data_IF_744737377282
#
_entry.id   IF_744737377282
#
_cell.length_a   1.000
_cell.length_b   1.000
_cell.length_c   1.000
_cell.angle_alpha   90.00
_cell.angle_beta   90.00
_cell.angle_gamma   90.00
#
_symmetry.space_group_name_H-M   'P 1'
#
loop_
_entity.id
_entity.type
_entity.pdbx_description
1 polymer ?
#
# COMPACT_ATOMS: atom_id res chain seq x y z
N UNK A 1 -27.20 -3.58 -21.56
CA UNK A 1 -27.56 -2.56 -20.58
C UNK A 1 -27.14 -1.19 -20.50
N UNK A 2 -27.91 -0.28 -19.70
CA UNK A 2 -27.23 1.39 -20.56
C UNK A 2 -27.03 1.81 -18.61
N UNK A 3 -25.56 1.88 -18.32
CA UNK A 3 -24.97 2.71 -17.18
C UNK A 3 -24.03 3.48 -16.96
N UNK A 4 -23.38 3.80 -16.45
CA UNK A 4 -22.16 4.57 -16.15
C UNK A 4 -21.21 3.62 -15.19
N UNK A 5 -20.33 3.76 -16.22
CA UNK A 5 -19.13 2.70 -15.15
C UNK A 5 -17.93 3.74 -14.59
N UNK A 6 -17.61 3.88 -13.46
CA UNK A 6 -16.80 4.82 -12.90
C UNK A 6 -15.45 4.21 -12.54
N UNK A 7 -14.44 4.73 -12.70
CA UNK A 7 -13.50 4.24 -12.99
C UNK A 7 -12.44 5.51 -11.91
N UNK A 8 -11.65 4.61 -10.92
CA UNK A 8 -11.03 6.12 -9.96
C UNK A 8 -9.64 6.23 -10.69
N UNK A 9 -9.43 7.24 -10.85
CA UNK A 9 -7.89 7.93 -11.08
C UNK A 9 -7.12 8.09 -10.11
N UNK A 10 -6.54 7.57 -9.39
CA UNK A 10 -5.58 8.19 -8.30
C UNK A 10 -4.75 9.05 -8.30
N UNK A 11 -4.54 9.85 -7.14
CA UNK A 11 -4.07 11.43 -7.02
C UNK A 11 -2.27 11.10 -7.60
N UNK A 12 -1.65 9.65 -7.02
CA UNK A 12 -0.33 9.48 -7.56
C UNK A 12 -0.05 9.48 -9.03
N UNK A 13 -1.46 8.91 -10.03
CA UNK A 13 -1.41 8.59 -11.23
C UNK A 13 -1.40 10.10 -12.08
N UNK A 14 -0.39 10.59 -12.95
CA UNK A 14 -0.36 11.71 -13.41
C UNK A 14 -1.14 11.59 -15.26
N UNK A 15 -0.83 10.49 -15.59
CA UNK A 15 -0.87 9.46 -16.70
C UNK A 15 -1.81 8.74 -17.31
N UNK A 16 -2.88 8.62 -16.53
CA UNK A 16 -3.61 7.55 -16.84
C UNK A 16 -4.21 7.41 -17.78
N UNK A 17 -4.55 6.45 -18.89
CA UNK A 17 -4.54 6.10 -19.85
C UNK A 17 -6.16 4.82 -19.96
N UNK A 18 -7.46 5.24 -20.89
CA UNK A 18 -8.15 4.43 -20.75
C UNK A 18 -8.59 3.85 -22.12
N UNK A 19 -8.34 2.43 -22.48
CA UNK A 19 -8.90 2.13 -23.42
C UNK A 19 -10.48 1.45 -23.17
N UNK A 20 -11.29 1.41 -24.51
CA UNK A 20 -12.47 0.58 -24.56
C UNK A 20 -12.65 0.04 -25.83
N UNK A 21 -12.58 -1.48 -26.12
CA UNK A 21 -12.54 -2.71 -26.75
C UNK A 21 -11.22 -2.33 -27.61
N UNK A 22 -10.16 -1.90 -27.38
CA UNK A 22 -9.19 -1.60 -27.70
C UNK A 22 -8.69 -0.04 -27.98
N UNK A 23 -9.59 0.74 -28.11
CA UNK A 23 -9.70 2.20 -28.69
C UNK A 23 -9.05 3.27 -27.33
N UNK A 24 -8.21 3.61 -27.60
CA UNK A 24 -7.63 4.74 -26.84
C UNK A 24 -8.98 6.11 -26.61
N UNK A 25 -9.70 6.10 -24.97
CA UNK A 25 -10.24 7.25 -25.12
C UNK A 25 -9.46 8.62 -24.97
N UNK A 26 -10.05 9.39 -26.36
CA UNK A 26 -9.39 10.58 -26.31
C UNK A 26 -10.18 11.61 -24.83
N UNK A 27 -9.51 11.75 -23.55
CA UNK A 27 -10.01 12.57 -22.37
C UNK A 27 -8.89 12.70 -21.66
N UNK A 28 -8.98 13.97 -21.15
CA UNK A 28 -8.01 14.27 -19.87
C UNK A 28 -8.04 13.41 -18.60
N UNK A 29 -7.52 12.52 -18.24
CA UNK A 29 -7.90 12.04 -16.94
C UNK A 29 -7.26 12.59 -16.06
N UNK A 30 -8.14 13.30 -15.12
CA UNK A 30 -7.24 14.41 -13.58
C UNK A 30 -6.85 13.21 -12.34
N UNK A 31 -5.62 13.35 -12.09
CA UNK A 31 -5.33 12.37 -10.67
C UNK A 31 -6.01 12.96 -9.42
N UNK A 32 -6.63 11.65 -9.02
CA UNK A 32 -7.81 12.25 -8.02
C UNK A 32 -9.11 12.06 -8.03
N UNK A 33 -9.38 12.04 -9.41
CA UNK A 33 -10.65 11.86 -9.80
C UNK A 33 -11.40 10.83 -9.68
N UNK A 34 -12.37 10.64 -10.54
CA UNK A 34 -13.17 9.83 -11.36
C UNK A 34 -13.27 9.39 -13.20
N UNK A 35 -12.73 8.65 -13.74
CA UNK A 35 -13.31 8.85 -15.13
C UNK A 35 -14.72 7.97 -15.66
N UNK A 36 -15.69 8.82 -15.55
CA UNK A 36 -17.05 8.15 -16.02
C UNK A 36 -16.89 7.71 -17.94
N UNK A 37 -17.27 6.65 -17.95
CA UNK A 37 -17.86 5.85 -18.88
C UNK A 37 -19.25 5.66 -19.44
N UNK A 38 -19.92 6.55 -20.02
CA UNK A 38 -21.53 5.77 -19.98
C UNK A 38 -21.93 5.89 -21.62
N UNK A 39 -22.22 4.13 -21.66
CA UNK A 39 -22.62 3.63 -22.75
C UNK A 39 -23.92 2.51 -22.54
N UNK A 40 -24.21 2.12 -23.91
CA UNK A 40 -25.17 0.98 -24.02
C UNK A 40 -23.87 -0.04 -24.26
N UNK A 41 -23.75 -0.81 -22.96
CA UNK A 41 -22.84 -1.95 -23.07
C UNK A 41 -23.49 -3.33 -23.25
N UNK A 42 -22.91 -3.92 -23.88
CA UNK A 42 -22.79 -5.36 -24.23
C UNK A 42 -21.94 -6.55 -23.66
N UNK A 43 -22.03 -7.84 -23.89
CA UNK A 43 -21.56 -8.89 -23.37
C UNK A 43 -20.07 -8.42 -24.27
N UNK A 44 -19.14 -9.21 -23.61
CA UNK A 44 -17.82 -9.20 -24.45
C UNK A 44 -17.23 -7.47 -24.22
N UNK A 45 -18.09 -6.51 -24.13
CA UNK A 45 -16.71 -5.21 -24.30
C UNK A 45 -15.95 -5.51 -22.77
N UNK A 46 -14.52 -4.35 -23.48
CA UNK A 46 -13.40 -4.92 -22.55
C UNK A 46 -13.08 -3.30 -22.19
N UNK A 47 -13.07 -2.76 -20.97
CA UNK A 47 -12.23 -1.63 -20.38
C UNK A 47 -11.06 -2.25 -19.98
N UNK A 48 -10.06 -1.06 -20.45
CA UNK A 48 -8.70 -1.33 -19.86
C UNK A 48 -8.10 -0.23 -19.32
N UNK A 49 -7.95 0.25 -18.15
CA UNK A 49 -7.02 1.39 -17.28
C UNK A 49 -5.46 1.03 -17.02
N UNK A 50 -4.90 1.43 -17.73
CA UNK A 50 -3.61 2.02 -17.09
C UNK A 50 -3.26 3.22 -16.84
N UNK A 51 -2.34 2.22 -15.21
CA UNK A 51 -2.22 3.31 -14.18
C UNK A 51 -0.46 3.58 -13.94
N UNK A 52 0.27 4.28 -15.13
CA UNK A 52 1.69 4.44 -14.68
C UNK A 52 2.48 4.66 -13.34
N UNK A 53 2.83 3.84 -12.70
CA UNK A 53 3.35 4.15 -11.43
C UNK A 53 4.80 4.60 -11.78
N UNK A 54 5.09 5.29 -10.82
CA UNK A 54 6.34 6.29 -10.90
C UNK A 54 6.73 6.33 -9.46
N UNK A 55 8.20 6.86 -9.25
CA UNK A 55 8.81 6.92 -7.84
C UNK A 55 8.48 7.90 -7.13
N UNK A 56 8.09 8.28 -6.12
CA UNK A 56 7.59 9.77 -5.62
C UNK A 56 8.48 9.93 -4.29
N UNK A 57 8.34 11.03 -3.82
CA UNK A 57 8.49 11.43 -2.46
C UNK A 57 7.51 11.90 -1.86
N UNK A 58 7.37 11.40 -0.53
CA UNK A 58 6.10 11.99 0.01
C UNK A 58 6.46 12.60 1.47
N UNK A 59 6.57 13.79 1.71
CA UNK A 59 7.19 15.25 2.94
C UNK A 59 5.86 15.49 3.88
N UNK A 60 6.11 14.18 4.85
CA UNK A 60 5.15 14.24 6.15
C UNK A 60 5.21 15.23 7.05
N UNK A 61 5.25 16.77 7.00
CA UNK A 61 5.27 18.50 7.68
C UNK A 61 4.51 18.48 8.90
N UNK A 62 4.02 17.47 9.17
CA UNK A 62 3.16 17.20 10.71
C UNK A 62 3.58 16.08 11.22
N UNK A 63 5.01 15.27 10.28
CA UNK A 63 5.46 13.96 11.54
C UNK A 63 7.14 14.69 11.37
N UNK A 64 7.28 15.67 11.56
CA UNK A 64 8.65 16.18 12.06
C UNK A 64 9.21 16.30 10.30
N UNK A 65 8.81 16.78 9.20
CA UNK A 65 9.19 17.14 7.61
C UNK A 65 9.62 15.24 7.64
N UNK A 66 9.22 13.86 8.18
CA UNK A 66 9.51 12.69 7.75
C UNK A 66 9.55 12.21 6.44
N UNK A 67 10.45 11.85 5.72
CA UNK A 67 10.27 11.39 4.03
C UNK A 67 9.89 9.68 3.71
N UNK A 68 8.95 9.37 3.24
CA UNK A 68 8.55 8.60 2.28
C UNK A 68 8.80 8.30 1.00
N UNK A 69 9.42 6.95 0.29
CA UNK A 69 9.86 6.87 -0.88
C UNK A 69 8.09 5.59 -1.82
N UNK A 70 7.50 6.47 -2.43
CA UNK A 70 6.19 5.52 -3.25
C UNK A 70 6.88 5.03 -4.62
N UNK A 71 5.83 4.31 -4.66
CA UNK A 71 5.95 3.82 -6.69
C UNK A 71 4.34 3.55 -6.08
N UNK A 72 4.46 4.42 -6.92
CA UNK A 72 2.55 4.40 -7.15
C UNK A 72 1.83 4.66 -6.00
N UNK A 73 0.77 3.54 -5.46
CA UNK A 73 0.18 3.57 -4.22
C UNK A 73 0.98 2.62 -2.79
N UNK A 74 2.25 2.34 -3.22
CA UNK A 74 2.97 1.51 -2.57
C UNK A 74 4.35 2.11 -1.85
N UNK A 75 4.09 2.47 -0.51
CA UNK A 75 4.90 3.84 0.27
C UNK A 75 6.18 2.04 0.93
N UNK A 76 7.71 2.55 0.43
CA UNK A 76 8.26 1.59 0.80
C UNK A 76 9.03 1.36 1.90
N UNK A 77 9.45 0.77 2.75
CA UNK A 77 10.58 0.50 3.89
C UNK A 77 11.90 -0.53 3.12
N UNK A 78 12.52 -0.28 4.17
CA UNK A 78 13.99 -0.97 4.29
C UNK A 78 13.56 -2.31 4.91
N UNK A 79 13.91 -3.38 4.10
CA UNK A 79 13.82 -4.59 5.09
C UNK A 79 14.77 -4.34 6.55
N UNK A 80 14.09 -4.94 7.40
CA UNK A 80 14.93 -5.07 8.24
C UNK A 80 14.80 -6.78 8.87
N UNK A 81 16.15 -7.29 8.66
CA UNK A 81 16.60 -8.48 9.07
C UNK A 81 16.14 -8.99 10.72
N UNK A 82 15.63 -10.01 10.97
CA UNK A 82 14.62 -10.30 11.96
C UNK A 82 15.59 -10.97 12.60
N UNK A 83 15.54 -11.16 14.27
CA UNK A 83 15.88 -12.67 15.28
C UNK A 83 14.87 -12.89 15.71
N UNK A 84 14.05 -14.14 15.49
CA UNK A 84 13.10 -14.72 16.52
C UNK A 84 13.37 -15.42 17.44
N UNK A 85 13.22 -14.62 18.69
CA UNK A 85 13.17 -15.45 19.95
C UNK A 85 12.05 -15.69 20.47
N UNK A 86 11.76 -17.10 20.38
CA UNK A 86 10.44 -17.62 21.64
C UNK A 86 11.19 -17.44 22.72
N UNK A 87 9.63 -17.39 23.37
CA UNK A 87 9.47 -17.28 25.16
C UNK A 87 8.54 -17.96 25.66
N UNK A 88 8.37 -17.78 26.69
CA UNK A 88 7.60 -18.34 27.39
C UNK A 88 6.34 -17.26 27.33
N UNK A 89 5.11 -18.12 26.93
CA UNK A 89 3.96 -17.05 27.08
C UNK A 89 3.15 -17.05 28.38
N UNK A 90 3.38 -17.51 29.13
CA UNK A 90 3.08 -16.89 30.23
C UNK A 90 3.41 -16.19 30.60
N UNK A 91 4.47 -15.39 30.46
CA UNK A 91 5.56 -14.39 30.67
C UNK A 91 4.97 -13.07 29.90
N UNK A 92 4.38 -13.50 29.29
CA UNK A 92 3.97 -12.13 28.00
C UNK A 92 2.49 -11.76 28.21
N UNK A 93 1.79 -12.79 29.14
CA UNK A 93 0.36 -12.04 29.51
C UNK A 93 0.28 -11.20 30.80
N UNK A 94 -0.61 -10.13 30.25
CA UNK A 94 -1.11 -9.22 31.46
C UNK A 94 -2.29 -9.21 31.86
N UNK A 95 -2.31 -8.33 32.76
CA UNK A 95 -3.96 -8.46 33.42
C UNK A 95 -4.86 -9.62 33.43
N UNK A 96 -6.07 -9.78 32.65
CA UNK A 96 -6.62 -10.38 32.59
C UNK A 96 -6.87 -11.46 31.41
N UNK A 97 -5.50 -11.11 30.98
CA UNK A 97 -5.56 -12.71 29.62
C UNK A 97 -4.85 -13.87 30.30
N UNK A 98 -5.23 -13.97 31.34
CA UNK A 98 -4.49 -15.45 31.69
C UNK A 98 -4.82 -16.29 31.16
N UNK A 99 -4.16 -17.76 30.79
CA UNK A 99 -4.38 -18.94 29.87
C UNK A 99 -5.20 -19.81 30.83
N UNK A 100 -6.44 -20.36 30.63
CA UNK A 100 -7.08 -21.41 31.17
C UNK A 100 -6.58 -22.21 31.92
N UNK A 101 -6.75 -23.16 32.62
CA UNK A 101 -5.69 -24.33 33.26
C UNK A 101 -5.40 -25.35 32.53
N UNK A 102 -5.99 -25.61 31.92
CA UNK A 102 -6.29 -26.78 31.37
C UNK A 102 -5.50 -26.72 29.70
N UNK A 103 -5.24 -25.45 29.05
CA UNK A 103 -4.72 -25.03 27.80
C UNK A 103 -3.13 -25.28 27.62
N UNK A 104 -3.38 -26.09 26.60
CA UNK A 104 -1.68 -26.31 25.69
C UNK A 104 -1.32 -25.02 25.53
N UNK A 105 -0.20 -24.45 25.92
CA UNK A 105 0.57 -23.41 25.67
C UNK A 105 1.18 -23.70 24.30
N UNK A 106 1.97 -24.67 24.16
CA UNK A 106 2.80 -25.00 22.70
C UNK A 106 2.03 -24.68 21.75
N UNK A 107 0.84 -24.27 21.65
CA UNK A 107 -0.05 -23.95 20.43
C UNK A 107 -0.20 -22.65 20.46
N UNK A 108 0.60 -22.04 21.20
CA UNK A 108 0.08 -20.17 21.12
C UNK A 108 1.99 -20.09 21.46
N UNK A 109 2.88 -19.62 20.74
CA UNK A 109 4.43 -19.24 21.20
C UNK A 109 4.29 -18.40 21.25
N UNK A 110 4.89 -17.35 21.98
CA UNK A 110 4.98 -15.75 22.19
C UNK A 110 6.49 -15.99 21.48
N UNK A 111 6.90 -14.73 20.82
CA UNK A 111 8.20 -14.44 20.40
C UNK A 111 8.60 -13.01 20.27
N UNK A 112 10.04 -12.87 21.21
CA UNK A 112 10.22 -11.40 20.71
C UNK A 112 11.10 -11.46 19.41
N UNK A 113 10.69 -10.52 18.74
CA UNK A 113 11.22 -10.00 17.37
C UNK A 113 12.14 -9.30 17.62
N UNK A 114 13.74 -9.02 17.24
CA UNK A 114 14.79 -8.34 17.46
C UNK A 114 15.52 -7.74 16.05
N UNK A 115 15.83 -6.29 15.75
CA UNK A 115 16.45 -6.27 14.54
C UNK A 115 17.77 -6.86 14.63
N UNK A 116 18.20 -7.82 13.48
CA UNK A 116 19.56 -8.21 13.31
C UNK A 116 20.30 -7.49 12.06
N UNK A 117 19.40 -6.46 11.63
CA UNK A 117 20.25 -5.53 10.81
C UNK A 117 19.98 -4.21 11.81
N UNK A 118 20.87 -3.35 11.22
CA UNK A 118 20.76 -1.82 11.07
C UNK A 118 19.26 -1.31 10.96
N UNK A 119 18.52 -0.52 11.43
CA UNK A 119 17.20 -0.35 11.48
C UNK A 119 17.07 1.12 11.74
N UNK A 120 18.08 1.53 11.88
CA UNK A 120 17.74 3.08 12.35
C UNK A 120 18.79 4.65 11.29
N UNK A 121 17.97 4.32 10.45
CA UNK A 121 18.71 5.40 9.04
C UNK A 121 17.83 6.36 8.75
N UNK A 122 18.24 7.35 7.99
CA UNK A 122 17.40 8.09 7.78
C UNK A 122 17.48 8.24 5.81
N UNK A 123 16.58 8.48 5.55
CA UNK A 123 17.53 9.39 4.06
C UNK A 123 17.67 10.52 3.69
N UNK A 124 19.05 10.39 3.21
CA UNK A 124 20.18 11.41 2.71
C UNK A 124 19.33 12.24 1.50
N UNK A 125 18.50 13.23 1.77
CA UNK A 125 18.08 14.00 0.67
C UNK A 125 18.42 14.82 0.29
N UNK A 126 18.57 15.54 -0.95
CA UNK A 126 19.41 16.35 -1.74
C UNK A 126 17.68 16.78 -2.56
N UNK A 127 18.05 18.22 -3.00
CA UNK A 127 16.93 19.34 -4.01
C UNK A 127 16.49 18.70 -4.81
N UNK A 128 17.37 17.39 -5.64
CA UNK A 128 17.11 17.21 -7.07
C UNK A 128 15.72 16.23 -7.15
N UNK A 129 15.21 16.29 -8.16
CA UNK A 129 13.90 15.25 -8.41
C UNK A 129 14.01 13.83 -8.42
N UNK A 130 13.60 13.10 -7.81
CA UNK A 130 13.72 11.44 -8.40
C UNK A 130 13.67 11.32 -9.53
#
# INVERSE_FOLDING_TARGET
>A
VSFPLYLRIPAWCTAAKVKLNGAVQEAVFEAGSYARIERKWKSGDVVELALPMKLSKETWTKNKNSVSICYGPLAFSLKITEVYKQMDSKKSVTYDSKFQENVDQSLWPAFEIYPASMWNYGLALNDKPL
#
